data_IF_293534294475
#
_entry.id   IF_293534294475
#
_cell.length_a   1.000
_cell.length_b   1.000
_cell.length_c   1.000
_cell.angle_alpha   90.00
_cell.angle_beta   90.00
_cell.angle_gamma   90.00
#
_symmetry.space_group_name_H-M   'P 1'
#
loop_
_entity.id
_entity.type
_entity.pdbx_description
1 polymer ?
#
# COMPACT_ATOMS: atom_id res chain seq x y z
N UNK A 1 -15.26 -16.92 15.62
CA UNK A 1 -13.93 -15.90 15.68
C UNK A 1 -14.21 -15.43 13.85
N UNK A 2 -14.55 -14.41 13.30
CA UNK A 2 -14.59 -13.72 12.11
C UNK A 2 -13.13 -13.95 11.50
N UNK A 3 -13.23 -14.82 10.33
CA UNK A 3 -12.48 -14.87 9.42
C UNK A 3 -11.92 -13.37 9.15
N UNK A 4 -10.87 -12.65 9.58
CA UNK A 4 -10.29 -11.50 8.79
C UNK A 4 -9.60 -11.67 7.69
N UNK A 5 -10.81 -11.44 6.43
CA UNK A 5 -10.62 -11.58 5.08
C UNK A 5 -8.63 -10.58 4.76
N UNK A 6 -8.10 -11.44 4.97
CA UNK A 6 -6.75 -10.24 4.48
C UNK A 6 -7.10 -9.94 3.27
N UNK A 7 -6.99 -8.50 3.03
CA UNK A 7 -7.41 -7.55 1.91
C UNK A 7 -5.90 -7.89 1.74
N UNK A 8 -5.95 -8.11 0.04
CA UNK A 8 -4.80 -8.10 -0.50
C UNK A 8 -4.75 -6.98 -1.59
N UNK A 9 -3.95 -6.33 -1.34
CA UNK A 9 -4.16 -4.93 -2.01
C UNK A 9 -3.24 -5.33 -3.31
N UNK A 10 -2.77 -5.86 -3.90
CA UNK A 10 -1.97 -6.37 -5.12
C UNK A 10 -2.73 -6.14 -6.25
N UNK A 11 -4.41 -6.28 -6.60
CA UNK A 11 -4.94 -6.00 -7.74
C UNK A 11 -5.91 -4.69 -7.38
N UNK A 12 -6.01 -4.41 -5.96
CA UNK A 12 -7.24 -3.20 -5.60
C UNK A 12 -5.66 -1.63 -5.54
N UNK A 13 -6.71 -0.75 -6.45
CA UNK A 13 -6.16 0.55 -6.34
C UNK A 13 -6.54 1.34 -4.78
N UNK A 14 -5.23 1.62 -4.14
CA UNK A 14 -5.34 2.08 -2.91
C UNK A 14 -6.40 3.13 -1.84
N UNK A 15 -6.30 3.91 -2.86
CA UNK A 15 -7.34 5.41 -2.70
C UNK A 15 -8.39 5.14 -2.93
N UNK A 16 -9.47 3.58 -3.70
CA UNK A 16 -10.81 3.64 -3.73
C UNK A 16 -11.61 3.38 -2.57
N UNK A 17 -10.68 3.12 -1.36
CA UNK A 17 -11.06 2.91 -0.16
C UNK A 17 -10.31 3.17 1.35
N UNK A 18 -10.50 3.70 2.85
CA UNK A 18 -9.46 3.68 3.20
C UNK A 18 -9.22 2.91 4.02
N UNK A 19 -9.42 1.39 3.63
CA UNK A 19 -9.42 0.46 4.30
C UNK A 19 -7.73 -0.08 3.64
N UNK A 20 -8.24 0.04 2.13
CA UNK A 20 -6.90 -0.14 1.15
C UNK A 20 -5.82 0.44 1.46
N UNK A 21 -5.84 1.82 1.82
CA UNK A 21 -4.81 2.84 1.85
C UNK A 21 -4.14 2.34 3.44
N UNK A 22 -5.18 1.69 4.45
CA UNK A 22 -4.59 1.75 5.94
C UNK A 22 -3.47 0.64 5.72
N UNK A 23 -4.20 -1.15 4.55
CA UNK A 23 -3.24 -1.86 4.50
C UNK A 23 -1.72 -1.56 3.31
N UNK A 24 -2.13 -0.64 2.82
CA UNK A 24 -0.41 -0.32 1.99
C UNK A 24 0.35 0.10 2.78
N UNK A 25 -0.54 1.17 3.87
CA UNK A 25 0.31 2.05 4.69
C UNK A 25 1.42 1.07 5.94
N UNK A 26 0.21 0.19 6.34
CA UNK A 26 1.05 -0.87 7.44
C UNK A 26 2.13 -1.78 7.00
N UNK A 27 2.00 -2.06 5.77
CA UNK A 27 2.90 -2.61 4.53
C UNK A 27 4.73 -1.85 4.26
N UNK A 28 4.30 -0.58 3.81
CA UNK A 28 5.43 0.50 3.85
C UNK A 28 5.75 0.72 5.09
N UNK A 29 5.00 0.62 6.27
CA UNK A 29 5.72 1.01 7.38
C UNK A 29 6.94 -0.06 8.01
N UNK A 30 6.13 -1.48 7.84
CA UNK A 30 6.92 -2.47 7.77
C UNK A 30 8.19 -2.89 7.12
N UNK A 31 7.95 -1.98 5.70
CA UNK A 31 9.15 -2.31 4.85
C UNK A 31 10.23 -1.64 5.27
N UNK A 32 9.88 -0.32 6.01
CA UNK A 32 10.77 0.64 6.50
C UNK A 32 12.04 0.10 7.46
N UNK A 33 11.06 -1.47 7.92
CA UNK A 33 12.27 -1.44 8.91
C UNK A 33 12.35 -1.12 10.83
N UNK A 34 13.17 -0.99 11.28
CA UNK A 34 12.95 -0.53 12.57
C UNK A 34 14.45 -0.49 13.36
N UNK A 35 14.81 0.52 13.46
CA UNK A 35 16.42 1.19 14.31
C UNK A 35 16.03 0.65 15.61
N UNK A 36 14.95 0.37 16.54
CA UNK A 36 14.52 0.05 17.29
C UNK A 36 14.57 -1.14 18.18
N UNK A 37 14.46 -2.35 17.00
CA UNK A 37 14.48 -3.59 16.57
C UNK A 37 15.78 -3.84 15.69
N UNK A 38 16.83 -3.23 15.73
CA UNK A 38 17.45 -3.35 13.93
C UNK A 38 17.02 -4.39 13.59
N UNK A 39 16.05 -3.92 12.60
CA UNK A 39 15.17 -4.57 11.75
C UNK A 39 15.80 -3.86 10.06
N UNK A 40 16.65 -4.11 9.32
CA UNK A 40 16.55 -3.47 8.01
C UNK A 40 15.83 -2.87 7.40
N UNK A 41 15.17 -2.21 6.79
CA UNK A 41 14.61 -1.95 5.43
C UNK A 41 14.67 -2.83 4.64
N UNK A 42 13.16 -3.33 4.01
CA UNK A 42 13.37 -4.06 3.00
C UNK A 42 12.92 -3.43 1.36
N UNK A 43 14.32 -3.01 1.02
CA UNK A 43 14.03 -1.94 -0.13
C UNK A 43 13.28 -2.34 -1.43
N UNK A 44 13.20 -3.67 -1.92
CA UNK A 44 12.65 -4.53 -2.27
C UNK A 44 11.07 -4.02 -2.99
N UNK A 45 10.32 -4.58 -1.36
CA UNK A 45 9.38 -4.48 -1.04
C UNK A 45 8.84 -2.53 -0.90
N UNK A 46 9.51 -1.88 -0.34
CA UNK A 46 9.57 -0.45 -0.62
C UNK A 46 9.52 0.13 -1.81
N UNK A 47 10.17 -0.01 -2.82
CA UNK A 47 10.49 -0.28 -4.44
C UNK A 47 9.21 -0.51 -4.88
N UNK A 48 8.48 -1.73 -4.25
CA UNK A 48 7.23 -1.73 -5.26
C UNK A 48 5.92 -1.14 -4.79
N UNK A 49 6.15 -1.07 -3.27
CA UNK A 49 5.17 -0.11 -2.83
C UNK A 49 4.85 1.44 -3.17
N UNK A 50 5.81 2.03 -3.55
CA UNK A 50 6.47 3.49 -4.07
C UNK A 50 5.65 3.02 -5.54
N UNK A 51 5.94 2.33 -6.32
CA UNK A 51 5.86 2.16 -7.77
C UNK A 51 4.28 2.17 -7.69
N UNK A 52 4.08 1.38 -6.76
CA UNK A 52 2.11 0.79 -6.72
C UNK A 52 1.25 2.22 -6.25
N UNK A 53 1.81 2.91 -5.11
CA UNK A 53 1.09 4.14 -4.57
C UNK A 53 1.30 5.35 -5.70
N UNK A 54 2.56 5.35 -7.10
CA UNK A 54 2.33 6.24 -8.18
C UNK A 54 1.01 5.70 -9.21
N UNK A 55 1.23 4.21 -9.24
CA UNK A 55 0.30 4.10 -10.32
C UNK A 55 -1.05 3.56 -10.02
N UNK A 56 -1.53 3.45 -8.82
CA UNK A 56 -2.88 3.61 -8.35
C UNK A 56 -3.20 4.84 -8.03
N UNK A 57 -2.62 6.54 -7.88
CA UNK A 57 -2.62 7.42 -7.74
C UNK A 57 -3.08 8.20 -9.09
N UNK A 58 -1.67 7.47 -10.13
CA UNK A 58 -2.57 7.74 -11.78
C UNK A 58 -3.88 7.90 -12.02
N UNK A 59 -3.89 6.18 -11.78
CA UNK A 59 -5.33 5.70 -11.98
C UNK A 59 -6.41 6.84 -11.45
N UNK A 60 -6.39 6.59 -10.40
CA UNK A 60 -7.67 7.55 -9.60
C UNK A 60 -7.50 8.93 -10.18
N UNK A 61 -6.55 9.87 -10.36
CA UNK A 61 -6.82 10.51 -10.75
C UNK A 61 -7.21 11.28 -12.22
N UNK A 62 -6.90 10.02 -12.93
CA UNK A 62 -7.69 9.71 -14.47
C UNK A 62 -9.09 9.82 -14.25
N UNK A 63 -9.88 8.93 -13.48
CA UNK A 63 -10.80 8.69 -13.10
C UNK A 63 -11.44 9.84 -12.74
N UNK A 64 -11.08 10.87 -12.03
CA UNK A 64 -11.41 12.20 -11.55
C UNK A 64 -11.64 13.07 -12.63
N UNK A 65 -11.00 13.13 -13.91
CA UNK A 65 -11.20 13.94 -14.96
C UNK A 65 -12.25 13.55 -16.15
N UNK A 66 -12.56 11.57 -16.01
CA UNK A 66 -13.74 11.84 -16.23
C UNK A 66 -15.12 12.23 -15.74
N UNK A 67 -15.34 12.34 -14.80
CA UNK A 67 -16.76 13.20 -13.97
C UNK A 67 -16.61 14.84 -14.62
#
# INVERSE_FOLDING_TARGET
MAKSNKINIENLNIFNHPRYMKVWAQQFSKACGSDTFNVAPDTITLRYLMEKFVKDYNFHLEGLEEE
#
